data_IF_765354752773
#
_entry.id   IF_765354752773
#
_cell.length_a   1.000
_cell.length_b   1.000
_cell.length_c   1.000
_cell.angle_alpha   90.00
_cell.angle_beta   90.00
_cell.angle_gamma   90.00
#
_symmetry.space_group_name_H-M   'P 1'
#
loop_
_entity.id
_entity.type
_entity.pdbx_description
1 polymer ?
#
# COMPACT_ATOMS: atom_id res chain seq x y z
N UNK A 1 -5.54 -19.86 12.18
CA UNK A 1 -4.61 -19.23 12.82
C UNK A 1 -4.51 -18.13 13.41
N UNK A 2 -4.17 -18.64 14.73
CA UNK A 2 -4.60 -16.94 15.83
C UNK A 2 -3.37 -16.80 16.11
N UNK A 3 -2.96 -15.59 14.76
CA UNK A 3 -2.03 -14.04 14.70
C UNK A 3 -1.89 -13.58 16.43
N UNK A 4 -0.66 -13.79 16.38
CA UNK A 4 0.52 -13.27 17.52
C UNK A 4 -0.09 -11.62 17.71
N UNK A 5 -0.46 -11.28 18.56
CA UNK A 5 -0.59 -9.85 18.78
C UNK A 5 0.28 -8.71 18.83
N UNK A 6 0.36 -7.87 18.01
CA UNK A 6 1.63 -6.84 17.55
C UNK A 6 2.48 -6.88 19.09
N UNK A 7 3.63 -6.46 18.52
CA UNK A 7 4.52 -6.44 19.55
C UNK A 7 5.21 -4.66 19.32
N UNK A 8 4.16 -3.98 18.05
CA UNK A 8 4.26 -3.00 17.91
C UNK A 8 2.99 -1.68 17.43
N UNK A 9 3.27 -0.71 18.15
CA UNK A 9 2.08 0.17 18.10
C UNK A 9 2.58 1.25 16.75
N UNK A 10 1.34 1.12 15.59
CA UNK A 10 1.34 1.66 14.48
C UNK A 10 0.80 3.70 14.68
N UNK A 11 1.15 4.37 13.96
CA UNK A 11 0.87 6.01 14.48
C UNK A 11 1.16 6.39 12.86
N UNK A 12 -0.25 7.34 12.33
CA UNK A 12 0.15 8.07 11.18
C UNK A 12 0.68 9.49 11.60
N UNK A 13 1.99 9.70 11.11
CA UNK A 13 2.28 10.90 11.62
C UNK A 13 2.39 11.92 10.03
N UNK A 14 0.82 12.44 10.62
CA UNK A 14 -0.03 13.43 10.01
C UNK A 14 0.55 15.31 9.92
N UNK A 15 -0.03 15.77 8.58
CA UNK A 15 0.53 17.53 8.60
C UNK A 15 1.20 17.70 7.67
N UNK A 16 1.87 16.45 7.11
CA UNK A 16 2.70 16.36 5.84
C UNK A 16 2.21 16.17 4.42
N UNK A 17 0.52 15.63 4.28
CA UNK A 17 -0.26 15.49 2.98
C UNK A 17 -1.33 16.28 3.14
N UNK A 18 -1.27 16.70 1.91
CA UNK A 18 -3.14 18.19 2.23
C UNK A 18 -4.22 16.64 2.25
N UNK A 19 -4.28 15.38 2.13
CA UNK A 19 -5.23 14.75 2.83
C UNK A 19 -5.15 13.93 4.44
N UNK A 20 -4.22 14.31 5.18
CA UNK A 20 -4.10 14.02 5.99
C UNK A 20 -4.74 14.74 7.15
N UNK A 21 -5.67 15.95 6.28
CA UNK A 21 -6.57 17.29 7.34
C UNK A 21 -7.75 16.93 6.28
N UNK A 22 -7.71 16.21 5.70
CA UNK A 22 -9.18 16.37 4.67
C UNK A 22 -10.74 15.67 5.88
N UNK A 23 -11.49 16.22 6.09
CA UNK A 23 -12.78 15.99 7.10
C UNK A 23 -13.76 14.88 6.10
N UNK A 24 -13.68 14.34 6.81
CA UNK A 24 -14.82 13.19 6.86
C UNK A 24 -15.22 11.76 5.55
N UNK A 25 -15.84 11.41 5.97
CA UNK A 25 -15.59 9.68 4.51
C UNK A 25 -16.83 10.32 3.54
N UNK A 26 -17.30 9.94 2.61
CA UNK A 26 -15.82 9.45 1.72
C UNK A 26 -15.12 9.83 0.44
N UNK A 27 -14.48 10.74 1.14
CA UNK A 27 -13.09 11.85 0.02
C UNK A 27 -12.61 10.59 -0.44
N UNK A 28 -13.02 10.43 -1.83
CA UNK A 28 -12.74 9.66 -2.92
C UNK A 28 -10.77 10.36 -3.54
N UNK A 29 -10.08 9.51 -2.77
CA UNK A 29 -8.44 10.22 -2.71
C UNK A 29 -7.87 9.91 -4.25
N UNK A 30 -7.71 10.59 -5.30
CA UNK A 30 -6.96 10.68 -6.56
C UNK A 30 -5.59 10.73 -6.24
N UNK A 31 -4.27 10.90 -7.26
CA UNK A 31 -2.93 10.99 -7.30
C UNK A 31 -2.94 12.58 -7.51
N UNK A 32 -2.69 12.93 -6.00
CA UNK A 32 -2.17 14.72 -5.78
C UNK A 32 -1.21 15.51 -6.85
N UNK A 33 -0.97 16.20 -7.46
CA UNK A 33 0.18 17.02 -8.03
C UNK A 33 1.15 17.02 -6.40
N UNK A 34 2.26 16.45 -7.21
CA UNK A 34 3.37 15.60 -5.75
C UNK A 34 3.14 15.03 -4.72
N UNK A 35 2.01 14.15 -5.04
CA UNK A 35 1.41 13.29 -3.72
C UNK A 35 0.90 14.56 -2.40
N UNK A 36 0.38 15.95 -3.01
CA UNK A 36 0.30 16.86 -1.67
C UNK A 36 0.78 16.90 -0.79
N UNK A 37 2.07 16.56 -1.15
CA UNK A 37 3.35 17.23 0.19
C UNK A 37 3.53 18.51 0.32
N UNK A 38 3.28 18.68 1.42
CA UNK A 38 3.03 20.10 2.36
C UNK A 38 4.15 20.97 2.33
N UNK A 39 4.19 21.76 1.69
CA UNK A 39 5.88 22.64 1.80
C UNK A 39 6.15 23.34 3.22
N UNK A 40 6.80 23.08 3.88
CA UNK A 40 6.96 23.05 5.29
C UNK A 40 8.52 23.42 5.32
N UNK A 41 8.86 23.77 6.41
CA UNK A 41 9.69 23.70 7.59
C UNK A 41 10.36 22.60 8.12
N UNK A 42 11.54 21.68 8.33
CA UNK A 42 12.36 20.72 8.78
C UNK A 42 12.87 21.52 9.84
N UNK A 43 13.31 20.54 10.85
CA UNK A 43 14.50 21.01 11.77
C UNK A 43 15.57 20.75 11.23
N UNK A 44 15.76 19.53 10.06
CA UNK A 44 17.11 19.49 9.42
C UNK A 44 17.48 20.61 8.35
N UNK A 45 16.09 21.54 8.05
CA UNK A 45 16.67 22.32 6.96
C UNK A 45 17.93 23.28 7.13
N UNK A 46 18.05 23.94 8.84
CA UNK A 46 19.16 24.94 9.03
C UNK A 46 20.68 24.33 8.56
N UNK A 47 20.55 23.06 8.36
CA UNK A 47 21.64 22.84 8.02
C UNK A 47 21.84 21.67 6.76
N UNK A 48 21.02 21.55 6.11
CA UNK A 48 20.65 20.50 4.78
C UNK A 48 20.17 21.93 3.77
N UNK A 49 19.73 23.07 3.78
CA UNK A 49 18.49 23.79 2.88
C UNK A 49 18.79 25.47 3.77
N UNK A 50 19.78 25.69 4.22
CA UNK A 50 19.81 27.09 5.02
C UNK A 50 19.19 28.00 3.66
N UNK A 51 19.27 28.04 2.62
CA UNK A 51 18.79 29.09 2.05
C UNK A 51 17.59 28.70 1.09
N UNK A 52 16.63 27.42 1.56
CA UNK A 52 15.67 26.75 0.81
C UNK A 52 15.56 27.14 -0.67
N UNK A 53 16.71 26.27 -1.23
CA UNK A 53 16.57 26.02 -2.51
C UNK A 53 16.34 24.64 -3.33
N UNK A 54 16.28 23.95 -2.54
CA UNK A 54 15.79 22.59 -2.62
C UNK A 54 14.57 22.03 -2.07
N UNK A 55 14.02 21.34 -3.16
CA UNK A 55 12.87 20.43 -3.46
C UNK A 55 12.49 20.64 -2.40
N UNK A 56 11.06 20.45 -2.18
CA UNK A 56 10.26 19.97 -0.81
C UNK A 56 10.46 18.49 -0.54
N UNK A 57 10.39 17.91 -1.52
CA UNK A 57 11.06 16.51 -1.52
C UNK A 57 12.12 15.81 -1.08
N UNK A 58 13.42 16.65 -1.33
CA UNK A 58 14.68 16.55 -0.86
C UNK A 58 14.75 17.10 0.83
N UNK A 59 14.35 17.72 0.89
CA UNK A 59 13.98 18.60 1.95
C UNK A 59 13.52 17.34 3.11
N UNK A 60 12.13 16.84 2.96
CA UNK A 60 11.20 15.68 3.41
C UNK A 60 11.86 14.74 3.48
N UNK A 61 12.83 13.79 2.67
CA UNK A 61 13.27 12.64 1.98
C UNK A 61 14.44 12.88 3.16
N UNK A 62 15.21 13.89 3.21
CA UNK A 62 16.40 14.41 4.64
C UNK A 62 15.57 14.32 5.79
N UNK A 63 14.68 14.93 6.23
CA UNK A 63 13.75 14.80 7.44
C UNK A 63 13.68 13.29 8.07
N UNK A 64 13.16 12.50 6.42
CA UNK A 64 12.54 11.18 7.16
C UNK A 64 13.89 10.11 7.42
N UNK A 65 14.92 10.35 7.33
CA UNK A 65 16.46 10.14 7.42
C UNK A 65 16.79 10.51 9.00
N UNK A 66 16.39 11.74 8.94
CA UNK A 66 16.38 12.24 10.51
C UNK A 66 15.72 11.76 11.61
N UNK A 67 15.02 11.23 11.15
CA UNK A 67 13.84 10.40 12.17
C UNK A 67 14.17 9.25 12.61
N UNK A 68 14.58 8.19 11.11
CA UNK A 68 15.28 7.16 11.76
C UNK A 68 16.76 7.43 11.72
N UNK A 69 17.80 8.29 12.47
CA UNK A 69 18.70 8.32 12.91
C UNK A 69 18.53 7.29 13.78
N UNK A 70 20.16 6.50 14.00
CA UNK A 70 20.67 5.66 14.96
C UNK A 70 20.41 6.46 16.61
N UNK A 71 19.66 5.66 17.55
CA UNK A 71 19.41 5.34 18.16
C UNK A 71 17.80 6.35 18.49
N UNK A 72 16.82 6.50 17.38
CA UNK A 72 15.81 6.86 17.45
C UNK A 72 15.11 5.45 18.18
N UNK A 73 13.79 5.61 19.30
CA UNK A 73 12.73 4.72 19.45
C UNK A 73 11.88 4.50 18.90
N UNK A 74 11.54 4.59 17.95
CA UNK A 74 10.27 4.66 16.88
C UNK A 74 11.16 4.02 15.44
N UNK A 75 10.53 3.50 14.18
CA UNK A 75 10.51 3.26 12.96
C UNK A 75 9.76 4.06 12.45
N UNK A 76 10.54 5.03 11.00
CA UNK A 76 9.02 5.64 10.45
C UNK A 76 9.42 5.20 9.35
N UNK A 77 8.43 5.11 8.28
CA UNK A 77 8.38 4.50 6.67
C UNK A 77 7.03 5.72 6.08
N UNK A 78 7.87 6.12 4.69
CA UNK A 78 7.18 6.64 3.83
C UNK A 78 6.41 5.49 3.20
N UNK A 79 4.91 5.20 2.65
CA UNK A 79 4.31 4.38 2.18
C UNK A 79 3.40 4.53 1.50
N UNK A 80 3.93 4.54 0.11
CA UNK A 80 2.87 4.67 -1.19
C UNK A 80 2.08 4.00 -1.36
N UNK A 81 0.65 4.04 -1.17
CA UNK A 81 -0.11 3.65 -1.26
C UNK A 81 -0.74 3.68 -2.41
N UNK A 82 -0.70 2.39 -3.52
CA UNK A 82 -1.49 2.61 -4.68
C UNK A 82 -2.26 1.40 -5.05
N UNK A 83 -3.93 1.99 -4.94
CA UNK A 83 -4.72 1.15 -5.59
C UNK A 83 -4.56 0.88 -6.70
N UNK A 84 -4.81 -0.48 -7.01
CA UNK A 84 -4.80 -1.22 -8.56
C UNK A 84 -5.66 -0.37 -9.31
N UNK A 85 -5.51 -0.24 -10.55
CA UNK A 85 -6.35 0.06 -11.59
C UNK A 85 -7.76 -0.47 -11.90
N UNK A 86 -8.21 0.16 -12.97
CA UNK A 86 -9.84 -0.38 -13.12
C UNK A 86 -9.91 -1.89 -13.82
N UNK A 87 -10.57 -2.55 -12.50
CA UNK A 87 -10.89 -4.49 -13.12
C UNK A 87 -11.91 -4.25 -13.55
N UNK A 88 -12.06 -5.64 -14.35
CA UNK A 88 -13.79 -5.79 -15.05
C UNK A 88 -14.70 -6.00 -13.35
N UNK A 89 -14.24 -6.39 -12.26
CA UNK A 89 -15.48 -6.35 -11.47
C UNK A 89 -15.73 -4.93 -11.02
N UNK A 90 -14.82 -4.17 -11.34
CA UNK A 90 -15.46 -2.73 -10.95
C UNK A 90 -16.31 -1.97 -12.34
N UNK A 91 -16.30 -2.43 -13.71
CA UNK A 91 -16.90 -2.14 -14.42
C UNK A 91 -18.19 -2.93 -14.24
N UNK A 92 -18.20 -3.83 -13.43
CA UNK A 92 -19.73 -4.62 -13.72
C UNK A 92 -20.09 -4.54 -12.56
N UNK A 93 -19.68 -3.70 -11.10
CA UNK A 93 -20.26 -3.41 -10.04
C UNK A 93 -20.34 -1.90 -10.42
N UNK A 94 -19.63 -1.19 -11.19
CA UNK A 94 -20.43 0.32 -11.25
C UNK A 94 -22.04 0.00 -12.54
N UNK A 95 -22.08 -0.90 -13.24
CA UNK A 95 -23.51 -1.03 -13.83
C UNK A 95 -24.13 -1.41 -13.69
N UNK A 96 -24.40 -2.43 -12.69
CA UNK A 96 -25.33 -3.19 -12.24
C UNK A 96 -25.49 -2.63 -10.85
N UNK A 97 -25.01 -1.94 -10.30
CA UNK A 97 -24.76 -1.00 -8.87
C UNK A 97 -24.53 -2.04 -7.85
N UNK A 98 -24.20 -1.41 -6.52
CA UNK A 98 -23.28 -2.08 -5.47
C UNK A 98 -24.21 -3.50 -4.50
N UNK A 99 -26.00 -3.10 -4.65
CA UNK A 99 -26.30 -4.32 -4.17
C UNK A 99 -26.85 -5.17 -4.88
N UNK A 100 -27.10 -5.13 -6.33
CA UNK A 100 -26.96 -6.08 -6.97
C UNK A 100 -25.20 -7.34 -6.80
N UNK A 101 -24.40 -6.85 -6.87
CA UNK A 101 -23.11 -7.13 -6.78
C UNK A 101 -22.75 -7.46 -6.15
N UNK A 102 -22.93 -7.47 -4.67
CA UNK A 102 -22.86 -7.99 -4.00
C UNK A 102 -23.94 -9.63 -2.94
N UNK A 103 -24.93 -8.77 -3.61
CA UNK A 103 -26.05 -10.25 -3.38
C UNK A 103 -25.86 -11.09 -3.90
N UNK A 104 -25.79 -11.38 -5.64
CA UNK A 104 -25.31 -12.80 -6.59
C UNK A 104 -24.24 -12.17 -7.44
N UNK A 105 -23.92 -10.86 -8.24
CA UNK A 105 -23.04 -11.49 -8.88
C UNK A 105 -21.39 -11.39 -8.67
N UNK A 106 -20.61 -11.19 -7.99
CA UNK A 106 -20.02 -11.43 -6.64
C UNK A 106 -19.51 -12.63 -6.67
N UNK A 107 -20.43 -13.68 -6.40
CA UNK A 107 -20.09 -14.78 -5.98
C UNK A 107 -20.02 -15.61 -7.66
N UNK A 108 -20.48 -15.16 -8.68
CA UNK A 108 -20.04 -15.85 -10.03
C UNK A 108 -18.87 -15.77 -10.51
N UNK A 109 -18.63 -16.25 -11.40
CA UNK A 109 -17.09 -16.15 -12.21
C UNK A 109 -17.23 -14.68 -13.32
N UNK A 110 -17.86 -15.06 -14.18
CA UNK A 110 -18.00 -13.75 -15.27
C UNK A 110 -19.23 -13.70 -15.81
N UNK A 111 -19.74 -13.88 -16.57
CA UNK A 111 -20.92 -13.31 -18.04
C UNK A 111 -20.59 -13.67 -18.81
N UNK A 112 -21.03 -14.09 -20.00
CA UNK A 112 -20.77 -13.59 -21.47
C UNK A 112 -20.05 -13.47 -21.82
N UNK A 113 -19.58 -11.91 -21.76
CA UNK A 113 -19.04 -11.02 -21.79
C UNK A 113 -17.57 -10.48 -21.38
N UNK A 114 -17.34 -10.78 -19.94
CA UNK A 114 -16.43 -10.76 -19.23
C UNK A 114 -16.68 -11.07 -18.45
N UNK A 115 -15.04 -11.99 -17.94
CA UNK A 115 -14.53 -12.27 -16.27
C UNK A 115 -14.09 -11.75 -15.49
N UNK A 116 -14.31 -11.71 -14.08
CA UNK A 116 -13.96 -10.71 -12.98
C UNK A 116 -13.83 -11.77 -11.63
N UNK A 117 -13.42 -13.15 -11.72
CA UNK A 117 -12.86 -14.05 -10.91
C UNK A 117 -11.02 -13.59 -11.22
N UNK A 118 -10.83 -13.50 -9.98
CA UNK A 118 -9.78 -12.69 -9.81
C UNK A 118 -9.02 -11.73 -11.49
N UNK A 119 -9.76 -10.51 -11.47
CA UNK A 119 -10.18 -9.72 -12.02
C UNK A 119 -8.89 -8.79 -12.22
N UNK A 120 -8.60 -9.18 -13.61
CA UNK A 120 -7.62 -8.59 -14.85
C UNK A 120 -7.87 -7.25 -15.02
N UNK A 121 -7.07 -6.44 -15.20
CA UNK A 121 -7.32 -5.01 -15.88
C UNK A 121 -8.18 -4.44 -17.21
N UNK A 122 -8.86 -3.50 -17.08
CA UNK A 122 -9.62 -3.41 -17.90
C UNK A 122 -8.55 -2.20 -19.30
N UNK A 123 -8.76 -1.89 -20.47
CA UNK A 123 -7.80 -0.74 -20.67
C UNK A 123 -8.14 0.57 -20.23
N UNK A 124 -8.82 0.72 -19.41
CA UNK A 124 -8.83 1.97 -18.81
C UNK A 124 -7.99 1.57 -17.31
N UNK A 125 -7.97 0.44 -17.00
CA UNK A 125 -6.69 0.22 -15.37
C UNK A 125 -6.02 0.49 -16.09
N UNK A 126 -5.67 -0.58 -17.30
CA UNK A 126 -3.84 -0.46 -18.00
C UNK A 126 -3.71 1.07 -18.35
N UNK A 127 -4.17 2.46 -18.65
CA UNK A 127 -4.07 3.61 -19.21
C UNK A 127 -3.48 3.96 -17.72
N UNK A 128 -4.34 3.91 -16.65
CA UNK A 128 -4.45 4.21 -15.30
C UNK A 128 -2.94 3.86 -14.49
N UNK A 129 -2.33 2.44 -14.78
CA UNK A 129 -0.94 1.75 -14.48
C UNK A 129 0.11 2.73 -14.90
N UNK A 130 -0.53 2.63 -16.07
CA UNK A 130 0.44 3.46 -17.38
C UNK A 130 0.60 5.03 -17.24
N UNK A 131 -0.52 5.91 -16.15
CA UNK A 131 -0.53 7.10 -15.75
C UNK A 131 0.73 6.99 -14.37
N UNK A 132 0.55 6.27 -14.15
CA UNK A 132 1.04 6.53 -12.56
C UNK A 132 2.63 5.95 -12.70
N UNK A 133 3.22 5.57 -13.76
CA UNK A 133 4.56 5.74 -14.53
C UNK A 133 5.21 6.81 -14.91
N UNK A 134 4.19 7.18 -15.82
CA UNK A 134 4.65 8.96 -16.22
C UNK A 134 4.54 9.49 -15.07
N UNK A 135 3.97 9.70 -13.86
CA UNK A 135 3.86 10.84 -12.85
C UNK A 135 5.27 9.82 -12.45
N UNK A 136 5.51 8.85 -12.02
CA UNK A 136 6.49 8.26 -11.08
C UNK A 136 7.73 8.85 -12.20
N UNK A 137 7.79 9.15 -13.11
CA UNK A 137 8.99 9.28 -13.70
C UNK A 137 9.25 11.16 -13.76
N UNK A 138 8.33 11.96 -13.89
CA UNK A 138 7.97 13.33 -14.12
C UNK A 138 8.40 13.69 -12.77
N UNK A 139 7.42 13.23 -11.33
CA UNK A 139 7.91 13.79 -10.10
C UNK A 139 9.29 13.45 -9.41
N UNK A 140 9.90 12.39 -9.95
CA UNK A 140 11.82 12.14 -9.24
C UNK A 140 11.98 12.92 -9.91
N UNK A 141 12.29 13.57 -11.34
CA UNK A 141 12.39 14.37 -12.07
C UNK A 141 12.54 15.84 -11.59
N UNK A 142 11.29 16.13 -11.46
CA UNK A 142 11.21 17.57 -11.36
C UNK A 142 10.74 17.97 -9.76
N UNK A 143 9.96 16.88 -9.27
CA UNK A 143 9.70 17.11 -7.42
C UNK A 143 11.24 17.08 -6.97
N UNK A 144 12.02 16.27 -7.45
CA UNK A 144 13.10 15.22 -6.69
C UNK A 144 12.18 14.36 -5.80
N UNK A 145 10.52 13.61 -5.90
CA UNK A 145 10.19 12.85 -5.07
C UNK A 145 11.05 11.29 -5.37
N UNK A 146 11.20 10.97 -4.29
CA UNK A 146 12.04 9.61 -3.62
C UNK A 146 10.97 8.49 -4.35
N UNK A 147 12.10 7.48 -4.95
CA UNK A 147 11.20 6.90 -5.94
C UNK A 147 11.22 5.25 -4.88
N UNK A 148 10.37 4.61 -4.41
CA UNK A 148 10.18 3.23 -3.81
C UNK A 148 11.06 2.61 -3.70
N UNK A 149 12.24 2.14 -2.72
CA UNK A 149 13.24 1.06 -2.60
C UNK A 149 12.42 -0.25 -2.46
N UNK A 150 11.25 -0.49 -2.10
CA UNK A 150 10.78 -1.94 -2.33
C UNK A 150 9.41 -1.74 -2.71
N UNK A 151 9.24 -3.09 -3.46
CA UNK A 151 7.62 -2.61 -3.65
C UNK A 151 7.01 -3.98 -3.40
N UNK A 152 5.73 -3.97 -3.00
CA UNK A 152 5.16 -4.94 -2.43
C UNK A 152 3.34 -5.16 -3.03
N UNK A 153 2.82 -6.25 -3.73
CA UNK A 153 2.11 -6.11 -3.90
C UNK A 153 0.73 -7.59 -3.63
N UNK A 154 -0.51 -6.94 -3.61
CA UNK A 154 -1.12 -8.28 -3.48
C UNK A 154 -1.47 -9.21 -4.39
N UNK A 155 -1.17 -10.39 -4.40
CA UNK A 155 -1.17 -11.66 -4.99
C UNK A 155 -2.50 -11.81 -6.34
N UNK A 156 -3.76 -10.50 -6.38
CA UNK A 156 -4.35 -10.32 -7.24
C UNK A 156 -3.66 -9.60 -8.44
N UNK A 157 -4.23 -10.58 -9.56
CA UNK A 157 -4.14 -10.15 -10.42
C UNK A 157 -4.18 -9.18 -11.41
N UNK A 158 -5.21 -8.01 -10.78
CA UNK A 158 -5.10 -6.17 -11.03
C UNK A 158 -3.94 -5.64 -10.33
N UNK A 159 -3.73 -6.03 -9.28
CA UNK A 159 -2.80 -5.58 -8.08
C UNK A 159 -0.98 -6.19 -9.02
N UNK A 160 -0.91 -7.05 -9.42
CA UNK A 160 0.65 -7.06 -10.01
C UNK A 160 0.28 -6.68 -11.38
N UNK A 161 -0.80 -6.57 -12.13
CA UNK A 161 -0.63 -6.11 -13.33
C UNK A 161 -0.39 -4.26 -13.37
N UNK A 162 -0.90 -3.75 -11.82
CA UNK A 162 -0.65 -2.63 -12.03
C UNK A 162 0.72 -2.35 -11.35
N UNK A 163 1.39 -3.13 -10.55
CA UNK A 163 2.39 -2.72 -9.69
C UNK A 163 3.56 -2.91 -11.24
N UNK A 164 3.58 -3.73 -11.65
CA UNK A 164 4.37 -3.98 -13.38
C UNK A 164 4.64 -3.03 -14.25
N UNK A 165 2.90 -2.78 -14.49
CA UNK A 165 2.80 -1.07 -15.28
C UNK A 165 3.31 0.08 -15.11
N UNK A 166 3.30 0.23 -13.65
CA UNK A 166 3.67 1.19 -12.91
C UNK A 166 5.08 1.46 -12.78
N UNK A 167 6.06 0.51 -12.47
CA UNK A 167 7.39 0.52 -12.09
C UNK A 167 8.06 -0.38 -13.00
N UNK A 168 8.08 -1.34 -13.43
CA UNK A 168 8.43 -2.09 -14.56
C UNK A 168 9.39 -1.23 -15.40
N UNK A 169 10.73 -1.37 -16.34
CA UNK A 169 11.21 -0.89 -17.00
C UNK A 169 10.94 0.98 -17.01
N UNK A 170 11.04 1.47 -15.94
CA UNK A 170 10.83 2.93 -15.48
C UNK A 170 12.17 3.28 -15.89
N UNK A 171 12.84 4.83 -16.21
CA UNK A 171 13.87 4.77 -16.85
C UNK A 171 13.87 6.55 -16.48
N UNK A 172 14.80 6.87 -15.74
CA UNK A 172 15.23 8.58 -15.46
C UNK A 172 16.33 8.95 -16.12
N UNK A 173 16.17 10.14 -16.87
CA UNK A 173 17.53 10.58 -17.22
C UNK A 173 18.41 10.58 -16.64
N UNK A 174 19.99 10.07 -17.05
CA UNK A 174 21.23 10.19 -16.55
C UNK A 174 21.56 11.09 -15.35
N UNK A 175 20.94 12.49 -15.21
CA UNK A 175 21.62 13.64 -14.22
C UNK A 175 20.44 13.50 -12.94
N UNK A 176 19.25 12.82 -12.83
CA UNK A 176 18.03 12.44 -12.26
C UNK A 176 18.58 11.32 -11.04
N UNK A 177 19.19 10.58 -11.20
CA UNK A 177 19.90 9.83 -10.35
C UNK A 177 19.43 8.24 -10.88
N UNK A 178 19.49 7.15 -10.07
CA UNK A 178 19.32 5.65 -10.53
C UNK A 178 18.03 5.14 -10.22
N UNK A 179 17.31 4.70 -10.76
CA UNK A 179 16.06 4.07 -10.47
C UNK A 179 16.30 2.44 -9.93
N UNK A 180 15.89 2.71 -8.28
CA UNK A 180 15.78 1.31 -7.38
C UNK A 180 15.41 0.11 -8.51
N UNK A 181 16.46 -0.79 -8.04
CA UNK A 181 15.69 -2.32 -8.80
C UNK A 181 14.25 -2.37 -8.26
N UNK A 182 13.50 -2.88 -9.54
CA UNK A 182 12.30 -3.33 -9.53
C UNK A 182 12.17 -5.10 -9.20
N UNK A 183 12.39 -5.12 -8.25
CA UNK A 183 12.18 -5.76 -7.00
C UNK A 183 11.05 -6.72 -6.37
N UNK A 184 9.69 -6.80 -7.04
CA UNK A 184 8.59 -6.72 -6.06
C UNK A 184 8.45 -7.80 -5.47
N UNK A 185 7.69 -7.74 -4.16
CA UNK A 185 7.30 -8.78 -3.34
C UNK A 185 5.88 -8.75 -3.38
N UNK A 186 5.13 -10.37 -3.37
CA UNK A 186 3.73 -10.49 -3.35
C UNK A 186 3.45 -11.20 -1.94
N UNK A 187 2.27 -10.14 -1.12
CA UNK A 187 1.86 -10.46 0.22
C UNK A 187 0.71 -11.01 0.00
N UNK A 188 0.29 -12.11 0.52
CA UNK A 188 -1.12 -12.65 1.03
C UNK A 188 -1.66 -11.70 1.75
N UNK A 189 -1.05 -10.81 2.57
CA UNK A 189 -1.57 -10.60 3.50
C UNK A 189 -2.03 -9.06 3.34
N UNK A 190 -1.73 -8.47 2.10
CA UNK A 190 -2.10 -7.38 1.21
C UNK A 190 -3.38 -7.66 0.24
N UNK A 191 -3.92 -8.94 0.02
CA UNK A 191 -5.41 -9.08 -0.47
C UNK A 191 -6.54 -8.27 0.10
N UNK A 192 -7.77 -8.35 -0.92
CA UNK A 192 -8.82 -7.35 -0.56
C UNK A 192 -9.70 -8.54 0.70
N UNK A 193 -10.88 -8.30 1.26
CA UNK A 193 -11.45 -9.08 2.23
C UNK A 193 -11.96 -10.31 1.29
N UNK A 194 -11.23 -11.37 1.86
CA UNK A 194 -11.27 -12.80 1.77
C UNK A 194 -12.66 -13.32 1.83
N UNK A 195 -12.99 -14.22 0.58
CA UNK A 195 -14.38 -15.02 0.97
C UNK A 195 -15.42 -14.32 0.17
N UNK A 196 -16.15 -15.30 0.02
CA UNK A 196 -17.68 -15.24 -1.08
C UNK A 196 -17.24 -14.32 -2.67
N UNK A 197 -16.65 -13.34 -3.15
CA UNK A 197 -16.45 -12.81 -4.08
C UNK A 197 -15.30 -13.47 -4.81
N UNK A 198 -15.77 -14.13 -6.24
CA UNK A 198 -14.79 -14.80 -6.74
C UNK A 198 -13.17 -13.77 -7.71
N UNK A 199 -13.72 -12.51 -7.67
CA UNK A 199 -13.08 -11.30 -8.05
C UNK A 199 -11.89 -11.19 -6.87
N UNK A 200 -11.58 -11.90 -5.66
CA UNK A 200 -10.78 -11.70 -4.46
C UNK A 200 -10.38 -12.82 -4.32
N UNK A 201 -10.52 -14.34 -5.51
CA UNK A 201 -9.80 -15.70 -5.54
C UNK A 201 -8.70 -15.63 -5.98
N UNK A 202 -7.54 -15.65 -5.79
CA UNK A 202 -6.28 -14.95 -6.72
C UNK A 202 -6.23 -16.43 -7.34
N UNK A 203 -5.45 -16.12 -8.44
CA UNK A 203 -4.74 -17.48 -9.13
C UNK A 203 -3.79 -18.36 -8.64
N UNK A 204 -3.58 -19.82 -8.91
CA UNK A 204 -2.52 -20.69 -8.38
C UNK A 204 -0.93 -19.54 -8.20
N UNK A 205 0.18 -20.52 -7.71
CA UNK A 205 1.55 -19.84 -7.24
C UNK A 205 1.83 -19.63 -8.53
N UNK A 206 1.70 -21.43 -9.83
CA UNK A 206 2.33 -21.50 -10.99
C UNK A 206 1.94 -20.61 -11.73
N UNK A 207 1.01 -20.41 -12.13
CA UNK A 207 0.26 -19.30 -13.27
C UNK A 207 0.68 -17.77 -12.15
N UNK A 208 0.94 -17.21 -11.33
CA UNK A 208 1.47 -16.23 -11.11
C UNK A 208 2.70 -16.29 -11.69
N UNK A 209 3.67 -17.04 -11.23
CA UNK A 209 5.22 -17.26 -11.83
C UNK A 209 5.33 -17.29 -13.31
N UNK A 210 4.49 -17.87 -14.25
CA UNK A 210 4.11 -18.15 -15.06
C UNK A 210 3.94 -16.27 -15.77
N UNK A 211 3.20 -15.84 -15.22
CA UNK A 211 2.43 -14.74 -15.70
C UNK A 211 3.20 -13.57 -15.21
N UNK A 212 4.12 -13.17 -13.94
CA UNK A 212 4.78 -12.35 -13.14
C UNK A 212 6.21 -12.71 -13.23
N UNK A 213 6.78 -13.36 -13.78
CA UNK A 213 8.20 -13.70 -13.70
C UNK A 213 9.22 -12.86 -13.03
N UNK A 214 8.99 -11.63 -12.86
CA UNK A 214 9.95 -10.69 -11.93
C UNK A 214 9.25 -10.65 -10.34
N UNK A 215 8.05 -11.08 -9.89
CA UNK A 215 7.81 -10.91 -8.79
C UNK A 215 8.45 -12.08 -7.88
N UNK A 216 8.71 -11.71 -6.45
CA UNK A 216 9.16 -13.07 -6.03
C UNK A 216 7.86 -12.89 -4.86
N UNK A 217 7.26 -14.19 -4.72
CA UNK A 217 6.47 -15.02 -3.94
C UNK A 217 7.29 -15.32 -2.23
N UNK A 218 6.44 -14.35 -1.15
CA UNK A 218 6.99 -14.68 0.07
C UNK A 218 7.01 -16.41 0.42
N UNK A 219 7.85 -16.76 1.57
CA UNK A 219 8.03 -18.27 1.98
C UNK A 219 6.53 -18.68 2.00
N UNK A 220 6.69 -20.15 1.62
CA UNK A 220 5.31 -20.59 2.08
C UNK A 220 4.04 -20.11 1.10
N UNK A 221 4.06 -19.91 0.09
CA UNK A 221 3.28 -19.36 -1.04
C UNK A 221 2.67 -20.71 -1.33
N UNK A 222 1.07 -20.89 -1.09
CA UNK A 222 0.87 -21.87 -1.09
C UNK A 222 0.05 -22.04 -3.19
N UNK A 223 0.26 -23.43 -3.44
CA UNK A 223 0.03 -23.87 -4.95
C UNK A 223 -1.36 -22.62 -5.18
N UNK A 224 -2.53 -23.42 -4.39
CA UNK A 224 -4.20 -23.01 -4.51
C UNK A 224 -4.04 -22.01 -3.39
N UNK A 225 -5.37 -21.19 -3.88
CA UNK A 225 -6.22 -20.15 -2.96
C UNK A 225 -6.59 -21.29 -1.91
N UNK A 226 -5.58 -21.07 -0.77
CA UNK A 226 -6.32 -21.68 0.91
C UNK A 226 -6.96 -20.62 1.72
N UNK A 227 -6.60 -19.53 1.53
CA UNK A 227 -6.97 -18.28 2.18
C UNK A 227 -8.78 -17.90 1.64
N UNK A 228 -9.16 -18.31 0.58
CA UNK A 228 -10.37 -17.94 0.21
C UNK A 228 -11.87 -19.04 0.44
N UNK A 229 -12.52 -18.78 0.59
CA UNK A 229 -13.64 -19.70 0.93
C UNK A 229 -15.24 -19.15 0.05
N UNK A 230 -15.98 -20.03 -0.18
CA UNK A 230 -17.13 -19.55 -1.35
C UNK A 230 -17.89 -19.17 -0.38
N UNK A 231 -18.39 -19.54 1.26
CA UNK A 231 -19.46 -19.17 1.66
C UNK A 231 -18.76 -18.53 3.34
N UNK A 232 -17.72 -17.90 3.33
CA UNK A 232 -17.18 -17.33 4.49
C UNK A 232 -16.75 -15.95 3.87
N UNK A 233 -16.99 -14.83 4.48
CA UNK A 233 -16.56 -13.80 4.12
C UNK A 233 -15.75 -13.03 5.37
N UNK A 234 -14.36 -12.92 5.21
CA UNK A 234 -13.65 -12.23 6.38
C UNK A 234 -14.28 -11.73 7.12
N UNK A 235 -14.41 -10.96 8.33
CA UNK A 235 -14.81 -10.41 9.06
C UNK A 235 -13.67 -8.91 8.62
N UNK A 236 -14.46 -7.63 9.11
CA UNK A 236 -13.42 -6.60 9.28
C UNK A 236 -12.41 -6.37 9.68
N UNK A 237 -12.65 -7.28 11.53
CA UNK A 237 -11.65 -7.60 12.39
C UNK A 237 -10.20 -8.37 11.82
N UNK A 238 -10.75 -9.50 11.51
CA UNK A 238 -9.64 -10.75 10.39
C UNK A 238 -8.86 -9.67 9.51
N UNK A 239 -9.69 -8.93 8.85
CA UNK A 239 -9.07 -7.85 7.52
C UNK A 239 -8.21 -7.44 8.61
N UNK A 240 -8.62 -6.58 9.88
CA UNK A 240 -7.22 -5.61 10.18
C UNK A 240 -6.55 -6.32 10.87
N UNK A 241 -6.47 -7.24 11.30
CA UNK A 241 -5.63 -8.35 12.09
C UNK A 241 -4.57 -8.80 10.44
N UNK A 242 -5.37 -9.37 9.98
CA UNK A 242 -4.52 -9.81 8.46
C UNK A 242 -3.49 -7.95 8.26
N UNK A 243 -4.11 -7.04 8.33
CA UNK A 243 -3.54 -5.82 7.63
C UNK A 243 -1.90 -5.38 8.56
N UNK A 244 -2.63 -5.62 10.02
CA UNK A 244 -1.88 -5.34 11.36
C UNK A 244 -0.78 -6.48 10.98
N UNK A 245 -0.59 -7.65 10.77
CA UNK A 245 0.26 -8.41 10.52
C UNK A 245 1.40 -8.52 9.10
N UNK A 246 0.79 -7.40 7.94
CA UNK A 246 2.15 -7.50 7.06
C UNK A 246 2.22 -5.68 7.57
N UNK A 247 2.02 -4.81 8.32
CA UNK A 247 2.83 -3.73 8.88
C UNK A 247 3.88 -4.56 9.67
N UNK A 248 3.62 -5.83 10.64
CA UNK A 248 4.53 -6.56 11.57
C UNK A 248 5.35 -6.49 10.93
N UNK A 249 5.40 -7.65 9.72
CA UNK A 249 6.24 -8.08 8.65
C UNK A 249 7.33 -6.80 8.01
N UNK A 250 6.88 -5.53 7.75
CA UNK A 250 7.55 -5.00 6.66
C UNK A 250 8.17 -3.85 7.79
N UNK A 251 7.69 -3.70 8.54
CA UNK A 251 8.56 -2.70 10.16
C UNK A 251 9.53 -3.77 10.64
N UNK A 252 9.46 -4.40 10.91
CA UNK A 252 10.18 -5.59 11.39
C UNK A 252 11.99 -6.41 10.50
N UNK A 253 11.31 -6.46 9.11
CA UNK A 253 12.13 -7.34 8.57
C UNK A 253 12.85 -6.35 6.82
N UNK A 254 12.25 -5.28 7.09
CA UNK A 254 12.28 -4.39 5.92
C UNK A 254 13.32 -3.26 6.76
N UNK A 255 14.25 -2.86 6.19
CA UNK A 255 14.77 -1.77 6.59
C UNK A 255 14.84 -0.07 5.85
N UNK A 256 14.15 -0.21 4.64
CA UNK A 256 14.06 0.76 3.53
C UNK A 256 13.38 1.58 4.17
N UNK A 257 13.13 2.81 4.47
CA UNK A 257 12.29 4.03 4.72
C UNK A 257 11.29 3.94 4.03
N UNK A 258 11.33 3.76 2.63
CA UNK A 258 10.40 4.41 1.52
C UNK A 258 9.87 3.32 0.71
N UNK A 259 8.79 2.61 0.89
CA UNK A 259 8.50 1.97 0.06
C UNK A 259 6.83 1.80 -0.77
N UNK A 260 6.84 1.17 -1.88
CA UNK A 260 5.00 1.20 -2.33
C UNK A 260 4.54 0.15 -2.08
N UNK A 261 3.04 -0.08 -1.62
CA UNK A 261 2.05 -0.71 -1.64
C UNK A 261 1.18 -0.95 -2.99
N UNK A 262 0.75 -2.23 -3.65
CA UNK A 262 -0.13 -2.15 -4.57
C UNK A 262 -1.24 -2.76 -4.11
N UNK A 263 -2.54 -2.52 -3.65
CA UNK A 263 -3.44 -3.15 -3.34
C UNK A 263 -4.83 -2.99 -3.65
N UNK A 264 -5.47 -2.73 -2.67
CA UNK A 264 -7.11 -2.43 -3.21
C UNK A 264 -8.10 -0.93 -1.79
N UNK A 265 -8.84 -0.86 -2.24
CA UNK A 265 -9.16 0.03 -1.40
C UNK A 265 -9.75 -0.58 -0.09
N UNK A 266 -10.38 -1.62 0.54
CA UNK A 266 -10.76 -2.20 1.51
C UNK A 266 -9.60 -2.10 2.08
N UNK A 267 -8.18 -2.67 1.63
CA UNK A 267 -7.43 -2.97 2.48
C UNK A 267 -6.52 -1.59 2.94
N UNK A 268 -6.73 -0.19 2.54
CA UNK A 268 -6.33 0.85 2.63
C UNK A 268 -6.99 2.08 3.71
N UNK A 269 -8.57 1.39 3.37
CA UNK A 269 -9.12 1.72 4.43
C UNK A 269 -8.94 1.30 6.09
N UNK A 270 -8.92 0.04 6.07
CA UNK A 270 -8.05 -1.13 7.12
C UNK A 270 -6.95 -0.76 7.57
N UNK A 271 -6.14 -0.15 6.95
CA UNK A 271 -5.08 0.48 6.94
C UNK A 271 -5.05 1.86 7.49
N UNK A 272 -5.86 2.97 7.12
CA UNK A 272 -6.40 4.02 7.68
C UNK A 272 -6.72 3.75 9.02
N UNK A 273 -7.29 2.79 9.56
CA UNK A 273 -8.15 2.43 10.78
C UNK A 273 -6.88 1.91 12.03
N UNK A 274 -6.08 1.17 11.65
CA UNK A 274 -4.73 1.01 12.39
C UNK A 274 -3.64 1.87 12.64
N UNK A 275 -3.42 3.00 11.75
CA UNK A 275 -2.80 3.92 11.84
C UNK A 275 -3.27 5.37 12.56
N UNK A 276 -4.52 4.97 13.23
CA UNK A 276 -5.15 5.77 13.43
C UNK A 276 -5.08 7.22 12.59
N UNK A 277 -5.41 7.18 10.77
CA UNK A 277 -5.34 8.35 10.35
C UNK A 277 -6.81 8.25 9.40
N UNK A 278 -7.52 9.60 9.53
CA UNK A 278 -8.83 9.78 8.51
C UNK A 278 -8.98 8.79 7.13
N UNK A 279 -10.27 8.32 7.29
CA UNK A 279 -10.49 6.90 6.35
C UNK A 279 -10.18 7.80 4.64
N UNK A 280 -9.63 6.87 3.93
CA UNK A 280 -9.00 7.51 3.01
C UNK A 280 -10.03 6.12 1.70
N UNK A 281 -10.52 6.90 0.64
CA UNK A 281 -10.93 5.86 0.25
C UNK A 281 -10.27 6.00 -1.24
N UNK A 282 -9.77 5.31 -2.00
CA UNK A 282 -8.84 5.53 -3.14
C UNK A 282 -9.37 5.29 -4.30
N UNK A 283 -9.05 6.25 -5.00
CA UNK A 283 -9.79 6.11 -6.56
C UNK A 283 -8.95 4.69 -7.17
N UNK A 284 -9.52 3.99 -8.07
CA UNK A 284 -8.56 2.81 -9.52
C UNK A 284 -7.75 3.63 -9.94
N UNK A 285 -6.25 3.06 -9.71
CA UNK A 285 -5.09 3.95 -10.47
C UNK A 285 -4.85 5.17 -9.96
N UNK A 286 -4.69 5.34 -8.31
CA UNK A 286 -4.44 6.40 -7.63
C UNK A 286 -3.26 6.20 -6.70
N UNK A 287 -2.71 7.17 -6.03
CA UNK A 287 -1.85 7.08 -5.26
C UNK A 287 -2.03 7.63 -3.89
N UNK A 288 -1.72 7.46 -3.19
CA UNK A 288 -1.73 7.94 -1.90
C UNK A 288 -0.78 8.00 -1.10
N UNK A 289 -0.02 8.88 -0.25
CA UNK A 289 0.98 8.88 0.95
C UNK A 289 0.64 8.69 2.28
N UNK A 290 1.51 8.01 2.97
CA UNK A 290 1.24 7.81 4.52
C UNK A 290 2.71 7.67 5.07
N UNK A 291 3.00 9.01 5.83
CA UNK A 291 4.31 8.80 6.80
C UNK A 291 3.71 8.04 8.31
N UNK A 292 4.52 6.59 8.04
CA UNK A 292 3.89 5.52 9.30
C UNK A 292 4.99 5.40 10.58
N UNK A 293 5.00 5.91 11.73
CA UNK A 293 5.30 5.34 12.68
C UNK A 293 5.37 4.32 13.35
N UNK A 294 6.15 3.50 13.59
CA UNK A 294 6.01 2.14 14.57
C UNK A 294 6.94 2.28 15.90
N UNK A 295 6.38 2.23 16.99
CA UNK A 295 7.02 2.10 18.07
C UNK A 295 6.63 0.76 18.72
N UNK A 296 8.15 0.10 19.93
CA UNK A 296 7.51 -0.96 20.67
C UNK A 296 6.52 -0.94 21.82
N UNK A 297 5.40 -1.49 21.87
CA UNK A 297 4.59 -1.49 23.20
C UNK A 297 5.24 -2.19 24.26
N UNK A 298 5.38 -0.95 25.24
CA UNK A 298 6.10 -1.47 26.98
C UNK A 298 5.28 -2.28 27.59
N UNK A 299 5.08 -3.75 27.65
CA UNK A 299 4.56 -4.13 28.59
C UNK A 299 4.61 -3.86 29.66
N UNK A 300 3.75 -3.26 30.57
CA UNK A 300 3.13 -2.35 31.77
C UNK A 300 3.35 -3.78 32.89
N UNK A 301 3.58 -4.71 32.25
CA UNK A 301 3.95 -6.02 33.70
C UNK A 301 5.09 -6.02 34.43
N UNK A 302 5.60 -5.02 34.10
CA UNK A 302 7.23 -5.23 34.78
C UNK A 302 7.35 -4.46 36.20
N UNK A 303 6.21 -3.32 36.79
CA UNK A 303 6.15 -2.79 38.15
C UNK A 303 5.60 -3.09 39.01
N UNK A 304 5.46 -4.55 39.20
CA UNK A 304 5.16 -4.76 40.64
C UNK A 304 5.85 -6.14 41.28
N UNK A 305 6.58 -5.97 41.81
CA UNK A 305 7.21 -6.86 42.69
C UNK A 305 8.41 -6.34 43.55
N UNK A 306 8.37 -5.75 44.24
CA UNK A 306 9.95 -5.52 45.21
C UNK A 306 9.34 -4.26 46.57
N UNK A 307 8.46 -4.47 46.97
CA UNK A 307 8.47 -3.64 48.34
C UNK A 307 7.63 -4.25 49.74
N UNK A 308 8.16 -5.59 50.13
CA UNK A 308 7.84 -5.89 51.31
C UNK A 308 9.42 -7.01 51.96
N UNK A 309 9.48 -6.67 53.15
CA UNK A 309 10.36 -6.45 54.23
C UNK A 309 11.08 -6.14 54.93
#
# INVERSE_FOLDING_TARGET
>A
MTLRKSKLKYTAVTGFFEHDTQPGPPFLATTLPGLGLIDRVYETDGKFDPQRQKAAWERFARYLDHLNRPGSRAVYKLLYAARHGQGYHNVMEAEIGTVLWESHWAKLVGNENMTWADARLTAVGIRQAEDMKAFWADAAVNLKLPLPYRHYASPLARCLETCERAFADLKLPCAAGEVPPFEPRVKELLRERLGIHTCDRRHTRSWIRTNFPQFSLEPGFAEEDELWCLDVRETPEEHADRVEAFLDDVFSHDVVPIISVTAHCGTFEVLCHLIGHPTVKSAPGSIVPFLIKAEAVLDEESVDGTASA
#
